data_IF_157582984981
#
_entry.id   IF_157582984981
#
_cell.length_a   1.000
_cell.length_b   1.000
_cell.length_c   1.000
_cell.angle_alpha   90.00
_cell.angle_beta   90.00
_cell.angle_gamma   90.00
#
_symmetry.space_group_name_H-M   'P 1'
#
loop_
_entity.id
_entity.type
_entity.pdbx_description
1 polymer ?
#
# COMPACT_ATOMS: atom_id res chain seq x y z
N UNK A 1 -2.08 9.34 -14.77
CA UNK A 1 -1.17 8.38 -14.23
C UNK A 1 -0.24 9.08 -13.12
N UNK A 2 0.13 8.13 -12.59
CA UNK A 2 1.23 8.73 -10.97
C UNK A 2 2.41 7.09 -12.06
N UNK A 3 3.75 8.46 -11.22
CA UNK A 3 5.30 7.49 -11.29
C UNK A 3 5.70 6.95 -10.22
N UNK A 4 5.55 5.90 -10.26
CA UNK A 4 6.04 5.50 -8.50
C UNK A 4 7.98 4.96 -8.67
N UNK A 5 8.53 5.65 -8.04
CA UNK A 5 10.01 5.04 -8.27
C UNK A 5 10.71 3.33 -8.26
N UNK A 6 9.77 2.53 -8.00
CA UNK A 6 9.78 1.14 -8.32
C UNK A 6 9.10 0.62 -9.93
N UNK A 7 9.24 2.06 -10.34
CA UNK A 7 8.97 1.47 -12.32
C UNK A 7 10.31 1.63 -12.82
N UNK A 8 11.56 0.70 -12.61
CA UNK A 8 13.07 0.81 -12.73
C UNK A 8 13.15 1.31 -14.44
N UNK A 9 12.33 0.50 -15.55
CA UNK A 9 12.73 0.82 -16.74
C UNK A 9 12.40 2.24 -16.99
N UNK A 10 11.36 2.75 -16.40
CA UNK A 10 10.99 4.48 -16.49
C UNK A 10 11.71 5.10 -16.24
N UNK A 11 12.32 4.58 -14.93
CA UNK A 11 13.40 5.81 -14.63
C UNK A 11 14.74 5.61 -15.89
N UNK A 12 15.01 4.28 -16.12
CA UNK A 12 16.07 3.89 -17.21
C UNK A 12 16.19 5.21 -18.50
N UNK A 13 13.88 4.93 -18.65
CA UNK A 13 13.93 5.96 -20.37
C UNK A 13 14.27 7.28 -20.08
N UNK A 14 13.87 7.77 -18.66
CA UNK A 14 14.08 9.37 -18.56
C UNK A 14 15.45 9.89 -17.98
N UNK A 15 16.33 8.47 -17.59
CA UNK A 15 17.62 9.04 -17.38
C UNK A 15 18.21 9.07 -18.72
N UNK A 16 17.92 8.50 -19.93
CA UNK A 16 18.64 8.21 -21.39
C UNK A 16 18.39 9.27 -21.75
N UNK A 17 17.15 9.92 -21.75
CA UNK A 17 16.62 10.75 -22.72
C UNK A 17 16.54 12.44 -21.91
N UNK A 18 17.40 12.21 -20.70
CA UNK A 18 18.07 13.35 -19.71
C UNK A 18 16.45 14.76 -19.33
N UNK A 19 15.36 13.57 -19.09
CA UNK A 19 13.89 14.03 -18.68
C UNK A 19 13.75 14.08 -17.53
N UNK A 20 14.21 13.70 -16.32
CA UNK A 20 14.50 13.40 -15.49
C UNK A 20 13.96 14.57 -14.46
N UNK A 21 14.06 15.84 -14.94
CA UNK A 21 13.32 16.99 -14.16
C UNK A 21 11.65 17.35 -14.29
N UNK A 22 11.14 16.43 -15.44
CA UNK A 22 10.30 16.08 -15.60
C UNK A 22 8.84 15.73 -15.24
N UNK A 23 9.82 15.20 -13.90
CA UNK A 23 9.59 14.00 -13.07
C UNK A 23 9.39 14.59 -11.49
N UNK A 24 8.20 15.51 -11.39
CA UNK A 24 7.81 16.18 -9.91
C UNK A 24 7.66 15.27 -8.84
N UNK A 25 8.48 14.79 -7.94
CA UNK A 25 8.35 14.14 -7.34
C UNK A 25 7.54 14.42 -5.78
N UNK A 26 6.69 13.86 -5.15
CA UNK A 26 5.66 14.72 -4.14
C UNK A 26 6.22 13.75 -2.45
N UNK A 27 6.08 14.26 -1.77
CA UNK A 27 5.95 13.70 -0.29
C UNK A 27 5.85 12.05 -0.43
N UNK A 28 6.60 11.69 0.01
CA UNK A 28 6.40 10.09 0.71
C UNK A 28 5.50 9.77 1.36
N UNK A 29 4.35 9.98 1.02
CA UNK A 29 3.15 9.94 1.80
C UNK A 29 1.54 8.92 1.35
N UNK A 30 1.22 8.23 2.03
CA UNK A 30 -0.13 8.04 1.03
C UNK A 30 -1.26 8.69 2.22
N UNK A 31 -2.18 9.85 1.54
CA UNK A 31 -3.27 10.47 2.42
C UNK A 31 -4.67 9.70 1.53
N UNK A 32 -5.58 9.55 2.71
CA UNK A 32 -6.68 9.24 2.88
C UNK A 32 -8.14 10.02 2.75
N UNK A 33 -9.07 10.02 2.33
CA UNK A 33 -9.86 10.80 2.69
C UNK A 33 -11.25 10.20 4.09
N UNK A 34 -11.20 10.51 5.43
CA UNK A 34 -11.94 9.84 5.68
C UNK A 34 -13.62 9.75 5.33
N UNK A 35 -14.79 8.63 5.05
CA UNK A 35 -15.64 8.58 5.00
C UNK A 35 -16.38 8.82 6.16
N UNK A 36 -16.17 8.50 7.18
CA UNK A 36 -16.76 8.80 8.10
C UNK A 36 -16.98 9.77 9.13
N UNK A 37 -15.57 10.62 8.67
CA UNK A 37 -15.60 12.38 9.21
C UNK A 37 -15.18 13.06 8.17
N UNK A 38 -16.16 13.80 7.34
CA UNK A 38 -16.34 14.72 5.98
C UNK A 38 -15.56 15.90 6.46
N UNK A 39 -14.77 16.11 5.45
CA UNK A 39 -13.48 16.85 5.33
C UNK A 39 -12.44 16.68 6.47
N UNK A 40 -11.95 15.44 6.65
CA UNK A 40 -10.63 15.02 7.36
C UNK A 40 -10.29 13.83 6.66
N UNK A 41 -8.90 13.99 6.96
CA UNK A 41 -7.58 13.07 5.99
C UNK A 41 -7.03 12.50 7.31
N UNK A 42 -6.79 11.26 6.76
CA UNK A 42 -5.87 10.23 7.63
C UNK A 42 -4.52 10.59 6.28
N UNK A 43 -2.61 9.48 7.47
CA UNK A 43 -1.92 9.68 6.42
C UNK A 43 -1.10 8.28 6.89
N UNK A 44 -0.40 7.78 5.79
CA UNK A 44 0.54 7.17 6.15
C UNK A 44 2.10 7.31 5.42
N UNK A 45 2.72 8.12 6.78
CA UNK A 45 3.70 8.43 6.54
C UNK A 45 5.06 7.81 6.31
N UNK A 46 5.94 7.85 5.33
CA UNK A 46 7.20 6.83 4.87
C UNK A 46 8.12 7.72 5.68
N UNK A 47 8.55 7.68 7.17
CA UNK A 47 9.82 8.49 7.54
C UNK A 47 10.86 8.43 6.61
N UNK A 48 11.96 9.67 5.92
CA UNK A 48 12.74 9.32 5.44
C UNK A 48 14.25 8.52 6.07
N UNK A 49 15.39 7.46 5.39
CA UNK A 49 15.92 7.13 6.29
C UNK A 49 15.36 5.98 6.96
N UNK A 50 14.68 5.99 7.17
CA UNK A 50 14.12 4.31 7.21
C UNK A 50 13.43 2.88 6.09
N UNK A 51 14.77 2.18 5.76
CA UNK A 51 14.30 1.29 4.47
C UNK A 51 13.31 0.46 4.79
N UNK A 52 13.00 0.30 3.69
CA UNK A 52 12.04 -0.76 3.22
C UNK A 52 12.39 -1.77 3.67
N UNK A 53 11.24 -3.06 4.18
CA UNK A 53 9.81 -2.77 4.62
C UNK A 53 9.23 -1.97 6.09
N UNK A 54 10.79 -1.30 6.33
CA UNK A 54 10.56 -0.85 8.09
C UNK A 54 9.65 0.29 8.10
N UNK A 55 9.75 1.17 7.09
CA UNK A 55 9.37 2.29 6.64
C UNK A 55 7.89 2.50 6.71
N UNK A 56 7.06 1.39 5.76
CA UNK A 56 6.15 0.96 5.87
C UNK A 56 4.83 0.62 6.81
N UNK A 57 5.99 -0.67 7.49
CA UNK A 57 5.86 -1.07 8.87
C UNK A 57 5.43 0.04 10.44
N UNK A 58 6.06 0.89 10.47
CA UNK A 58 5.85 2.36 11.23
C UNK A 58 4.94 2.84 10.37
N UNK A 59 4.66 3.45 9.34
CA UNK A 59 3.70 4.08 9.12
C UNK A 59 2.00 3.62 9.28
N UNK A 60 2.25 2.64 9.23
CA UNK A 60 0.83 1.61 9.61
C UNK A 60 0.62 1.59 11.26
N UNK A 61 2.10 1.32 11.90
CA UNK A 61 1.92 1.53 13.41
C UNK A 61 1.46 3.16 13.92
N UNK A 62 1.88 4.04 12.95
CA UNK A 62 1.93 5.47 13.20
C UNK A 62 0.36 6.04 13.08
N UNK A 63 -0.01 5.33 12.57
CA UNK A 63 -1.82 6.03 11.78
C UNK A 63 -2.69 5.95 13.03
N UNK A 64 -2.79 6.96 13.34
CA UNK A 64 -3.95 6.89 14.93
C UNK A 64 -5.58 6.88 14.30
N UNK A 65 -5.75 7.50 12.99
CA UNK A 65 -7.38 7.73 12.56
C UNK A 65 -7.85 6.31 11.98
N UNK A 66 -7.59 5.31 11.35
CA UNK A 66 -7.84 4.27 10.43
C UNK A 66 -7.74 2.93 10.93
N UNK A 67 -7.04 2.36 12.24
CA UNK A 67 -7.23 0.97 13.18
C UNK A 67 -6.45 1.49 14.27
N UNK A 68 -7.23 0.53 15.01
CA UNK A 68 -6.90 0.05 16.40
C UNK A 68 -5.32 -0.78 16.28
N UNK A 69 -5.14 -1.07 17.82
CA UNK A 69 -3.47 -1.07 18.40
C UNK A 69 -3.59 -3.00 17.73
N UNK A 70 -4.53 -3.55 18.01
CA UNK A 70 -4.90 -5.15 17.34
C UNK A 70 -5.63 -5.09 16.07
N UNK A 71 -5.80 -4.68 15.40
CA UNK A 71 -5.95 -4.68 13.64
C UNK A 71 -4.56 -4.19 13.35
N UNK A 72 -3.85 -3.38 13.27
CA UNK A 72 -2.60 -2.75 13.36
C UNK A 72 -1.75 -4.35 13.33
N UNK A 73 -1.75 -5.53 14.36
CA UNK A 73 -1.18 -6.23 14.27
C UNK A 73 -1.73 -7.25 13.43
N UNK A 74 -2.75 -6.92 13.40
CA UNK A 74 -3.77 -8.53 12.40
C UNK A 74 -3.19 -8.16 10.59
N UNK A 75 -2.49 -6.78 10.68
CA UNK A 75 -2.00 -6.98 8.99
C UNK A 75 -0.77 -7.92 9.07
N UNK A 76 -0.13 -8.22 10.22
CA UNK A 76 1.61 -8.73 9.45
C UNK A 76 0.80 -10.29 9.06
N UNK A 77 0.47 -11.20 9.32
CA UNK A 77 0.42 -12.44 8.88
C UNK A 77 0.30 -12.64 7.75
N UNK A 78 -0.80 -11.63 6.80
CA UNK A 78 -1.07 -11.70 4.81
C UNK A 78 0.97 -11.19 4.78
N UNK A 79 1.21 -10.30 4.96
CA UNK A 79 2.56 -9.43 4.58
C UNK A 79 3.80 -10.50 4.97
N UNK A 80 3.51 -11.19 5.94
CA UNK A 80 5.41 -11.83 6.18
C UNK A 80 5.30 -12.86 5.39
N UNK A 81 4.49 -13.97 5.21
CA UNK A 81 4.73 -14.87 3.89
C UNK A 81 5.35 -14.42 2.33
N UNK A 82 4.50 -12.68 2.41
CA UNK A 82 5.02 -12.28 1.15
C UNK A 82 6.37 -11.81 1.20
N UNK A 83 6.66 -11.30 2.46
CA UNK A 83 8.24 -10.58 2.44
C UNK A 83 9.75 -11.96 2.66
N UNK A 84 8.81 -13.14 3.44
CA UNK A 84 9.63 -14.38 3.39
C UNK A 84 10.04 -14.81 2.04
N UNK A 85 8.56 -15.36 1.79
CA UNK A 85 8.60 -16.54 0.48
C UNK A 85 8.88 -15.43 -1.45
N UNK A 86 8.43 -14.43 -1.31
CA UNK A 86 8.62 -13.68 -1.71
C UNK A 86 7.88 -14.11 -3.34
N UNK A 87 7.79 -14.14 -4.68
CA UNK A 87 7.34 -13.93 -5.80
C UNK A 87 6.33 -15.53 -5.75
N UNK A 88 7.08 -16.58 -5.32
CA UNK A 88 6.35 -17.50 -5.63
C UNK A 88 5.26 -17.91 -4.89
N UNK A 89 5.02 -17.23 -3.64
CA UNK A 89 3.73 -17.39 -2.60
C UNK A 89 3.07 -16.37 -3.82
N UNK A 90 3.36 -15.31 -4.16
CA UNK A 90 2.54 -14.02 -4.22
C UNK A 90 1.45 -14.80 -5.86
N UNK A 91 2.53 -15.41 -6.83
CA UNK A 91 1.88 -16.09 -7.75
C UNK A 91 0.50 -17.08 -7.37
N UNK A 92 1.36 -17.77 -6.18
CA UNK A 92 0.03 -19.22 -6.00
C UNK A 92 -1.50 -18.07 -5.25
N UNK A 93 -1.36 -16.91 -5.41
CA UNK A 93 -2.27 -16.16 -4.58
C UNK A 93 -3.16 -15.59 -5.76
N UNK A 94 -2.80 -15.78 -6.82
CA UNK A 94 -3.54 -15.22 -8.00
C UNK A 94 -4.83 -15.21 -8.44
N UNK A 95 -5.50 -16.51 -7.94
CA UNK A 95 -6.85 -16.94 -7.86
C UNK A 95 -7.71 -16.85 -7.21
N UNK A 96 -7.72 -15.88 -6.26
CA UNK A 96 -8.03 -15.71 -5.26
C UNK A 96 -8.42 -14.11 -5.80
N UNK A 97 -9.38 -12.96 -5.19
CA UNK A 97 -9.75 -11.94 -4.96
C UNK A 97 -8.99 -11.50 -3.72
N UNK A 98 -9.01 -9.75 -3.70
CA UNK A 98 -8.91 -9.66 -2.38
C UNK A 98 -8.85 -9.96 -1.53
N UNK A 99 -10.40 -9.38 -1.45
CA UNK A 99 -11.17 -9.83 0.02
C UNK A 99 -11.22 -11.22 0.21
N UNK A 100 -10.90 -12.20 -1.00
CA UNK A 100 -10.38 -13.86 -0.62
C UNK A 100 -9.50 -13.69 0.18
N UNK A 101 -7.81 -13.52 -0.43
CA UNK A 101 -6.73 -12.93 0.29
C UNK A 101 -6.94 -12.82 1.82
N UNK A 102 -7.25 -12.00 2.04
CA UNK A 102 -7.63 -10.81 3.31
C UNK A 102 -8.31 -11.92 4.38
N UNK A 103 -9.14 -12.37 4.18
CA UNK A 103 -10.16 -13.32 4.89
C UNK A 103 -9.44 -14.52 5.41
N UNK A 104 -8.35 -14.81 4.21
CA UNK A 104 -7.30 -16.43 4.16
C UNK A 104 -6.47 -16.01 5.26
N UNK A 105 -6.01 -15.08 5.41
CA UNK A 105 -4.85 -14.68 6.18
C UNK A 105 -5.00 -13.33 7.61
N UNK A 106 -6.82 -13.57 7.86
CA UNK A 106 -7.09 -12.86 8.77
C UNK A 106 -6.89 -11.81 9.57
N UNK A 107 -6.79 -10.74 7.98
CA UNK A 107 -6.85 -9.30 7.95
C UNK A 107 -8.08 -9.03 8.54
N UNK A 108 -8.27 -7.55 9.68
CA UNK A 108 -9.10 -7.32 9.75
C UNK A 108 -10.16 -6.77 8.40
N UNK A 109 -11.43 -6.95 8.43
CA UNK A 109 -12.63 -6.40 7.20
C UNK A 109 -12.39 -5.32 7.32
N UNK A 110 -12.45 -4.04 8.45
CA UNK A 110 -12.04 -3.01 8.09
C UNK A 110 -11.07 -2.22 7.64
N UNK A 111 -9.99 -3.03 7.44
CA UNK A 111 -8.52 -2.65 6.10
C UNK A 111 -8.74 -2.39 4.87
N UNK A 112 -10.02 -4.11 4.42
CA UNK A 112 -10.56 -4.28 3.21
C UNK A 112 -11.31 -2.80 2.56
N UNK A 113 -11.75 -2.36 3.42
CA UNK A 113 -13.23 -1.21 3.47
C UNK A 113 -12.42 0.07 3.40
N UNK A 114 -11.74 -0.19 4.36
CA UNK A 114 -10.96 1.32 4.52
C UNK A 114 -10.08 2.18 3.53
N UNK A 115 -8.89 0.38 3.25
CA UNK A 115 -7.42 0.70 2.22
C UNK A 115 -7.61 0.11 1.17
N UNK A 116 -8.45 -1.29 0.91
CA UNK A 116 -8.22 -2.08 0.02
C UNK A 116 -9.25 -2.09 -1.49
N UNK A 117 -9.93 -1.22 -0.63
CA UNK A 117 -11.44 -0.45 -2.27
C UNK A 117 -10.27 0.62 -2.70
N UNK A 118 -9.74 1.79 -2.27
CA UNK A 118 -8.90 2.71 -2.76
C UNK A 118 -7.72 1.59 -3.25
N UNK A 119 -7.34 1.23 -2.81
CA UNK A 119 -6.34 0.33 -3.50
C UNK A 119 -6.52 0.00 -4.96
N UNK A 120 -7.50 -1.37 -4.73
CA UNK A 120 -8.12 -1.75 -5.94
C UNK A 120 -8.42 -0.96 -7.11
N UNK A 121 -8.81 0.14 -6.65
CA UNK A 121 -9.54 0.95 -7.48
C UNK A 121 -8.84 2.10 -8.39
N UNK A 122 -7.47 2.08 -7.52
CA UNK A 122 -6.12 2.98 -8.00
C UNK A 122 -5.66 2.19 -8.99
N UNK A 123 -5.25 1.08 -8.70
CA UNK A 123 -4.87 -0.20 -9.75
C UNK A 123 -5.55 -0.91 -11.12
N UNK A 124 -6.60 -0.80 -11.01
CA UNK A 124 -7.54 -1.48 -11.87
C UNK A 124 -8.74 -1.07 -12.04
N UNK A 125 -9.27 -0.09 -11.51
CA UNK A 125 -10.60 0.63 -11.28
C UNK A 125 -11.59 -0.46 -11.15
N UNK A 126 -11.27 -1.36 -10.82
CA UNK A 126 -12.44 -2.71 -9.88
C UNK A 126 -11.99 -2.38 -8.50
N UNK A 127 -13.73 -3.00 -7.67
CA UNK A 127 -13.47 -3.52 -6.36
C UNK A 127 -12.56 -4.60 -5.94
N UNK A 128 -12.19 -4.88 -4.74
CA UNK A 128 -11.88 -5.80 -4.47
C UNK A 128 -12.25 -7.31 -4.46
N UNK A 129 -13.19 -7.89 -4.64
CA UNK A 129 -14.28 -8.85 -5.12
C UNK A 129 -13.96 -9.61 -6.15
#
# INVERSE_FOLDING_TARGET
HIFFGAYPNMMNLFAELGIHDRLQWKIHQMIFAMQELPGEFTTFDFIPGIPAPFNFGLAILMNQKMLTLGEKLQTAPPLLPMLIEGQDFIDAQDELSVTQFMRKYGMPERINDEVFIAMAKALDFIDPD
#
